data_IF_707717661097
#
_entry.id   IF_707717661097
#
_cell.length_a   1.000
_cell.length_b   1.000
_cell.length_c   1.000
_cell.angle_alpha   90.00
_cell.angle_beta   90.00
_cell.angle_gamma   90.00
#
_symmetry.space_group_name_H-M   'P 1'
#
loop_
_entity.id
_entity.type
_entity.pdbx_description
1 polymer ?
#
# COMPACT_ATOMS: atom_id res chain seq x y z
N UNK A 1 -13.88 9.71 -16.53
CA UNK A 1 -14.00 9.64 -14.64
C UNK A 1 -13.95 8.73 -14.34
N UNK A 2 -12.24 8.09 -13.89
CA UNK A 2 -12.55 6.69 -13.71
C UNK A 2 -12.40 6.48 -12.35
N UNK A 3 -13.45 5.58 -11.61
CA UNK A 3 -13.33 4.86 -10.43
C UNK A 3 -12.24 5.24 -9.09
N UNK A 4 -13.10 5.89 -7.71
CA UNK A 4 -11.95 5.98 -6.86
C UNK A 4 -11.81 4.96 -5.79
N UNK A 5 -12.47 3.50 -6.20
CA UNK A 5 -12.42 2.46 -4.96
C UNK A 5 -11.67 1.67 -5.70
N UNK A 6 -10.73 0.96 -7.14
CA UNK A 6 -10.17 -0.18 -7.30
C UNK A 6 -10.10 -1.07 -6.36
N UNK A 7 -10.13 -1.85 -5.41
CA UNK A 7 -9.72 -2.88 -4.43
C UNK A 7 -8.44 -3.52 -4.86
N UNK A 8 -7.56 -4.03 -3.70
CA UNK A 8 -6.72 -5.00 -4.42
C UNK A 8 -6.96 -6.26 -4.51
N UNK A 9 -6.42 -7.41 -5.27
CA UNK A 9 -6.83 -8.72 -5.03
C UNK A 9 -6.43 -9.40 -3.94
N UNK A 10 -5.55 -9.38 -3.47
CA UNK A 10 -4.99 -9.75 -2.04
C UNK A 10 -6.14 -9.81 -0.84
N UNK A 11 -6.67 -8.18 -0.85
CA UNK A 11 -7.45 -8.29 0.24
C UNK A 11 -8.71 -8.64 -0.16
N UNK A 12 -8.81 -9.38 -1.68
CA UNK A 12 -9.91 -10.23 -2.15
C UNK A 12 -10.31 -11.61 -2.21
N UNK A 13 -9.01 -12.27 -1.65
CA UNK A 13 -8.93 -13.66 -1.60
C UNK A 13 -9.60 -13.92 -0.45
N UNK A 14 -10.80 -14.96 -0.95
CA UNK A 14 -11.43 -15.59 0.11
C UNK A 14 -12.79 -14.73 0.81
N UNK A 15 -13.00 -13.03 0.44
CA UNK A 15 -14.23 -13.05 -0.20
C UNK A 15 -15.12 -13.27 -0.95
N UNK A 16 -15.98 -14.24 -1.06
CA UNK A 16 -17.30 -14.19 -1.90
C UNK A 16 -18.21 -12.87 -1.78
N UNK A 17 -18.20 -12.73 -3.07
CA UNK A 17 -19.07 -11.67 -3.59
C UNK A 17 -18.88 -10.34 -2.88
N UNK A 18 -18.44 -9.44 -4.37
CA UNK A 18 -19.20 -7.90 -4.40
C UNK A 18 -18.60 -6.66 -3.50
N UNK A 19 -17.67 -7.01 -2.62
CA UNK A 19 -17.16 -6.31 -1.54
C UNK A 19 -16.41 -5.53 -2.52
N UNK A 20 -16.80 -3.83 -2.29
CA UNK A 20 -15.76 -3.14 -3.13
C UNK A 20 -14.91 -2.07 -1.65
N UNK A 21 -13.93 -2.82 -1.44
CA UNK A 21 -13.06 -2.56 -0.61
C UNK A 21 -12.47 -1.41 -0.13
N UNK A 22 -13.51 -0.29 0.02
CA UNK A 22 -13.30 1.24 -0.05
C UNK A 22 -11.42 1.60 0.68
N UNK A 23 -11.28 2.41 -0.11
CA UNK A 23 -9.82 2.75 0.04
C UNK A 23 -9.35 3.38 1.78
N UNK A 24 -10.66 3.43 2.88
CA UNK A 24 -10.79 3.36 4.22
C UNK A 24 -10.37 1.84 4.78
N UNK A 25 -10.85 0.95 4.32
CA UNK A 25 -10.83 -0.33 4.45
C UNK A 25 -8.84 -0.85 4.28
N UNK A 26 -8.54 -0.76 2.81
CA UNK A 26 -7.25 -0.74 2.55
C UNK A 26 -5.69 0.21 3.29
N UNK A 27 -6.41 1.34 4.36
CA UNK A 27 -5.81 2.44 5.04
C UNK A 27 -6.07 1.85 6.25
N UNK A 28 -7.24 0.87 6.79
CA UNK A 28 -7.46 0.60 7.80
C UNK A 28 -6.49 -0.57 8.08
N UNK A 29 -6.23 -1.89 7.30
CA UNK A 29 -5.74 -2.98 7.45
C UNK A 29 -3.91 -2.41 7.21
N UNK A 30 -3.58 -1.29 6.66
CA UNK A 30 -2.34 -0.97 6.56
C UNK A 30 -2.06 -0.44 7.86
N UNK A 31 -2.57 0.41 8.33
CA UNK A 31 -2.35 1.10 9.73
C UNK A 31 -2.54 -0.09 10.93
N UNK A 32 -3.34 -0.69 10.84
CA UNK A 32 -3.21 -2.18 11.93
C UNK A 32 -1.95 -2.91 12.03
N UNK A 33 -1.79 -3.12 10.32
CA UNK A 33 -0.34 -4.04 10.32
C UNK A 33 1.04 -3.18 11.10
N UNK A 34 0.65 -1.66 10.43
CA UNK A 34 2.21 -0.73 11.37
C UNK A 34 1.94 -0.98 12.77
N UNK A 35 1.04 -1.27 13.35
CA UNK A 35 0.88 -0.99 15.07
C UNK A 35 0.87 -2.38 15.36
N UNK A 36 0.69 -3.73 14.52
CA UNK A 36 1.51 -5.07 14.65
C UNK A 36 3.09 -4.89 15.07
N UNK A 37 3.69 -4.28 14.17
CA UNK A 37 5.34 -4.77 13.37
C UNK A 37 5.40 -2.97 14.64
N UNK A 38 4.90 -2.77 15.25
CA UNK A 38 5.17 -2.08 16.22
C UNK A 38 6.60 -0.29 15.61
N UNK A 39 5.87 0.16 14.44
CA UNK A 39 6.34 0.95 13.80
C UNK A 39 5.61 2.50 14.47
N UNK A 40 6.91 3.26 14.42
CA UNK A 40 6.87 4.69 15.20
C UNK A 40 5.62 5.00 14.97
N UNK A 41 4.75 5.57 15.78
CA UNK A 41 3.63 6.90 15.54
C UNK A 41 3.83 7.78 14.49
N UNK A 42 5.06 8.04 14.82
CA UNK A 42 5.19 9.42 13.71
C UNK A 42 5.79 8.64 12.31
N UNK A 43 6.35 7.60 12.27
CA UNK A 43 6.02 7.11 10.54
C UNK A 43 5.76 6.36 9.88
N UNK A 44 3.87 6.15 10.72
CA UNK A 44 2.57 5.46 9.97
C UNK A 44 2.03 6.48 8.98
N UNK A 45 1.85 7.24 9.69
CA UNK A 45 1.27 8.74 8.33
C UNK A 45 1.49 8.98 7.43
N UNK A 46 3.50 9.22 7.38
CA UNK A 46 4.12 9.32 6.59
C UNK A 46 3.92 7.98 5.08
N UNK A 47 4.45 6.98 5.90
CA UNK A 47 4.32 6.07 5.10
C UNK A 47 2.94 4.97 4.16
N UNK A 48 1.81 5.57 5.30
CA UNK A 48 -0.02 5.81 4.69
C UNK A 48 -0.25 6.81 3.51
N UNK A 49 0.48 7.71 3.47
CA UNK A 49 0.69 9.18 2.36
C UNK A 49 1.47 8.82 1.32
N UNK A 50 2.98 8.11 1.61
CA UNK A 50 3.66 7.34 0.20
C UNK A 50 2.53 6.04 -0.39
N UNK A 51 2.12 5.41 0.26
CA UNK A 51 1.26 4.32 0.05
C UNK A 51 -0.02 4.73 -1.07
N UNK A 52 -0.60 6.09 -0.52
CA UNK A 52 -1.46 6.59 -1.46
C UNK A 52 -1.23 7.47 -2.40
N UNK A 53 -0.26 7.81 -2.27
CA UNK A 53 0.44 9.03 -3.95
C UNK A 53 0.88 7.69 -4.88
N UNK A 54 1.28 6.60 -4.64
CA UNK A 54 1.42 5.34 -5.50
C UNK A 54 -0.16 5.11 -5.72
N UNK A 55 -0.48 5.02 -4.89
CA UNK A 55 -2.19 4.50 -5.22
C UNK A 55 -2.75 5.33 -5.94
N UNK A 56 -2.47 6.66 -6.51
CA UNK A 56 -3.40 7.86 -7.51
C UNK A 56 -2.67 7.63 -8.89
N UNK A 57 -1.67 7.23 -8.64
CA UNK A 57 -1.10 6.90 -10.52
C UNK A 57 -1.94 6.38 -11.35
N UNK A 58 -1.99 7.41 -12.61
CA UNK A 58 -2.95 6.89 -13.75
C UNK A 58 -2.64 6.03 -14.95
N UNK A 59 -1.24 6.06 -15.35
CA UNK A 59 -0.15 5.36 -15.88
C UNK A 59 0.37 4.07 -15.82
N UNK A 60 1.14 3.35 -16.37
CA UNK A 60 1.85 2.22 -15.82
C UNK A 60 3.30 2.72 -15.84
N UNK A 61 3.71 3.49 -16.37
CA UNK A 61 5.01 4.61 -16.68
C UNK A 61 4.92 5.45 -15.02
N UNK A 62 3.90 6.34 -14.07
CA UNK A 62 3.65 6.44 -13.57
C UNK A 62 3.52 5.63 -12.15
N UNK A 63 3.09 5.03 -12.04
CA UNK A 63 2.78 3.31 -11.36
C UNK A 63 4.27 2.76 -11.21
N UNK A 64 5.64 2.49 -11.85
CA UNK A 64 6.38 2.41 -11.82
C UNK A 64 7.62 3.03 -11.42
N UNK A 65 7.06 4.39 -12.25
CA UNK A 65 7.88 5.95 -11.77
C UNK A 65 7.95 5.54 -10.18
N UNK A 66 6.55 6.05 -9.26
CA UNK A 66 6.53 5.79 -7.78
C UNK A 66 6.54 4.99 -7.13
N UNK A 67 6.18 3.39 -7.88
CA UNK A 67 7.01 2.45 -7.25
C UNK A 67 8.40 2.28 -6.73
N UNK A 68 9.47 3.09 -7.18
CA UNK A 68 10.85 3.21 -7.33
C UNK A 68 10.91 4.13 -6.10
N UNK A 69 10.18 5.26 -6.27
CA UNK A 69 10.15 6.10 -5.24
C UNK A 69 10.21 6.12 -3.65
N UNK A 70 8.71 5.42 -3.56
CA UNK A 70 8.37 4.54 -2.75
C UNK A 70 9.33 3.82 -2.10
N UNK A 71 9.73 2.88 -2.71
CA UNK A 71 11.09 1.81 -2.17
C UNK A 71 12.59 2.49 -1.56
N UNK A 72 12.60 3.76 -2.32
CA UNK A 72 13.48 4.77 -1.74
C UNK A 72 13.27 5.04 -0.40
N UNK A 73 12.11 5.57 -0.51
CA UNK A 73 11.32 6.46 0.56
C UNK A 73 11.78 5.17 1.78
N UNK A 74 10.51 4.25 1.89
CA UNK A 74 11.05 2.96 2.97
C UNK A 74 12.51 2.23 3.19
N UNK A 75 13.56 2.73 2.49
CA UNK A 75 14.60 1.90 2.35
C UNK A 75 15.51 2.90 3.37
N UNK A 76 14.96 4.48 3.67
CA UNK A 76 15.50 5.55 3.98
C UNK A 76 15.36 5.54 5.62
N UNK A 77 14.20 4.79 5.92
CA UNK A 77 13.06 5.31 6.79
C UNK A 77 14.02 3.88 8.27
N UNK A 78 14.25 4.27 9.51
CA UNK A 78 14.75 3.66 10.71
C UNK A 78 13.54 1.98 10.93
N UNK A 79 13.90 1.71 10.31
CA UNK A 79 13.00 0.17 10.19
C UNK A 79 13.56 -0.57 9.96
N UNK A 80 13.23 -2.10 10.93
CA UNK A 80 14.05 -3.08 10.79
C UNK A 80 13.65 -3.81 8.79
N UNK A 81 14.69 -4.35 8.33
CA UNK A 81 14.78 -5.30 6.96
C UNK A 81 13.51 -6.00 7.20
N UNK A 82 12.61 -6.75 7.71
CA UNK A 82 11.50 -7.51 7.39
C UNK A 82 10.23 -6.37 7.58
N UNK A 83 10.17 -5.47 8.36
CA UNK A 83 9.33 -4.61 7.92
C UNK A 83 9.30 -3.27 6.50
N UNK A 84 10.32 -3.41 6.36
CA UNK A 84 10.84 -2.75 4.78
C UNK A 84 10.57 -3.76 3.64
N UNK A 85 10.76 -5.25 3.87
CA UNK A 85 10.85 -5.93 2.49
C UNK A 85 9.08 -6.23 2.48
N UNK A 86 8.28 -6.27 3.95
CA UNK A 86 6.87 -6.34 3.76
C UNK A 86 5.86 -5.30 3.18
N UNK A 87 6.16 -3.89 3.70
CA UNK A 87 5.86 -2.88 2.82
C UNK A 87 6.23 -2.73 1.39
N UNK A 88 7.47 -2.79 1.16
CA UNK A 88 7.52 -3.21 -0.07
C UNK A 88 6.34 -4.46 -1.03
N UNK A 89 6.41 -5.39 -0.71
CA UNK A 89 5.85 -6.07 -0.81
C UNK A 89 4.12 -6.43 -0.90
N UNK A 90 3.60 -5.51 -0.05
CA UNK A 90 2.67 -5.14 0.52
C UNK A 90 1.85 -4.15 -0.81
N UNK A 91 2.74 -2.91 -1.60
CA UNK A 91 2.62 -1.88 -2.30
C UNK A 91 2.14 -2.93 -3.68
N UNK A 92 3.04 -4.01 -3.94
CA UNK A 92 2.76 -4.59 -5.13
C UNK A 92 1.86 -5.74 -5.05
N UNK A 93 1.84 -6.18 -4.10
CA UNK A 93 0.89 -7.39 -4.08
C UNK A 93 -0.60 -6.62 -3.97
N UNK A 94 -0.86 -5.30 -3.06
CA UNK A 94 -1.97 -4.80 -3.20
C UNK A 94 -1.93 -3.39 -3.81
N UNK A 95 -1.40 -3.33 -5.09
CA UNK A 95 -1.35 -2.32 -5.76
C UNK A 95 -0.93 -2.43 -7.40
N UNK A 96 0.09 -3.01 -7.68
CA UNK A 96 0.65 -3.50 -8.86
C UNK A 96 0.28 -4.71 -9.50
N UNK A 97 -0.20 -5.34 -8.96
CA UNK A 97 -0.37 -6.51 -9.46
C UNK A 97 -1.46 -6.96 -10.36
N UNK A 98 -1.56 -6.89 -11.79
CA UNK A 98 -2.74 -6.89 -12.50
C UNK A 98 -3.48 -8.25 -13.25
N UNK A 99 -2.82 -9.08 -12.28
CA UNK A 99 -3.45 -10.35 -12.59
C UNK A 99 -4.66 -10.84 -11.36
#
# INVERSE_FOLDING_TARGET
MMDKHRPTKLALQGLVHGTILCWFHIMSTLGEHLKIWKVDCSLRYPIAMAFKIVGRSRSDEDVSKMEKEYNEFICSLPLDIDTKNFLMRDLKMNWICEE
#
